data_IF_261780299412
#
_entry.id   IF_261780299412
#
_cell.length_a   1.000
_cell.length_b   1.000
_cell.length_c   1.000
_cell.angle_alpha   90.00
_cell.angle_beta   90.00
_cell.angle_gamma   90.00
#
_symmetry.space_group_name_H-M   'P 1'
#
loop_
_entity.id
_entity.type
_entity.pdbx_description
1 polymer ?
#
# COMPACT_ATOMS: atom_id res chain seq x y z
N UNK A 1 27.59 -22.62 37.24
CA UNK A 1 26.64 -21.92 37.25
C UNK A 1 27.32 -20.62 36.11
N UNK A 2 28.26 -20.57 35.28
CA UNK A 2 28.44 -19.43 34.41
C UNK A 2 27.41 -19.89 33.35
N UNK A 3 27.36 -20.98 32.79
CA UNK A 3 26.35 -21.42 31.35
C UNK A 3 25.01 -21.04 31.73
N UNK A 4 24.36 -21.47 32.89
CA UNK A 4 22.91 -21.15 33.33
C UNK A 4 22.65 -19.96 33.15
N UNK A 5 23.69 -19.11 33.36
CA UNK A 5 23.37 -17.41 33.51
C UNK A 5 23.68 -17.38 32.03
N UNK A 6 24.59 -17.74 31.27
CA UNK A 6 24.29 -17.13 29.90
C UNK A 6 23.33 -17.54 29.33
N UNK A 7 22.63 -18.68 29.43
CA UNK A 7 21.40 -19.19 28.78
C UNK A 7 20.41 -18.77 29.08
N UNK A 8 20.48 -18.02 30.68
CA UNK A 8 19.02 -16.89 31.08
C UNK A 8 19.09 -15.77 30.27
N UNK A 9 20.19 -15.17 30.08
CA UNK A 9 20.62 -14.00 29.53
C UNK A 9 20.40 -13.77 27.81
N UNK A 10 20.53 -14.99 27.18
CA UNK A 10 19.64 -15.70 25.76
C UNK A 10 18.31 -15.73 25.57
N UNK A 11 17.87 -16.41 26.51
CA UNK A 11 16.37 -16.40 26.74
C UNK A 11 15.42 -14.98 26.73
N UNK A 12 16.33 -14.18 27.38
CA UNK A 12 15.79 -12.48 28.20
C UNK A 12 15.95 -12.14 26.58
N UNK A 13 17.25 -11.94 25.89
CA UNK A 13 17.28 -11.30 25.06
C UNK A 13 16.20 -11.60 23.86
N UNK A 14 16.11 -13.12 23.56
CA UNK A 14 14.93 -13.75 22.75
C UNK A 14 13.24 -13.30 22.82
N UNK A 15 13.91 -13.11 24.06
CA UNK A 15 12.02 -12.60 24.75
C UNK A 15 11.42 -11.32 24.37
N UNK A 16 12.80 -10.14 24.82
CA UNK A 16 12.77 -8.66 24.40
C UNK A 16 12.23 -8.80 22.54
N UNK A 17 13.32 -9.47 22.23
CA UNK A 17 13.46 -9.07 20.84
C UNK A 17 11.66 -9.54 19.96
N UNK A 18 11.08 -10.77 20.69
CA UNK A 18 9.63 -10.92 20.37
C UNK A 18 8.58 -9.98 20.96
N UNK A 19 9.07 -9.10 22.16
CA UNK A 19 7.92 -8.22 22.56
C UNK A 19 8.19 -7.08 21.50
N UNK A 20 8.91 -6.72 20.85
CA UNK A 20 9.19 -5.56 19.85
C UNK A 20 8.44 -5.91 18.56
N UNK A 21 9.08 -7.50 18.31
CA UNK A 21 8.39 -7.92 17.20
C UNK A 21 6.52 -7.70 17.17
N UNK A 22 5.75 -8.09 18.15
CA UNK A 22 4.59 -7.92 18.27
C UNK A 22 4.51 -6.37 18.49
N UNK A 23 5.06 -5.85 19.19
CA UNK A 23 4.52 -4.13 19.02
C UNK A 23 4.83 -3.40 17.27
N UNK A 24 5.22 -4.45 16.76
CA UNK A 24 5.91 -3.55 15.14
C UNK A 24 4.83 -4.31 14.70
N UNK A 25 4.11 -5.81 15.18
CA UNK A 25 3.21 -6.26 14.37
C UNK A 25 1.54 -5.40 14.31
N UNK A 26 1.38 -5.13 15.78
CA UNK A 26 0.22 -4.56 16.31
C UNK A 26 0.11 -3.38 15.44
N UNK A 27 0.56 -2.40 15.36
CA UNK A 27 1.25 -1.32 14.87
C UNK A 27 0.85 -1.37 13.43
N UNK A 28 1.37 -2.18 12.51
CA UNK A 28 1.16 -2.50 10.55
C UNK A 28 -0.05 -2.58 11.01
N UNK A 29 -0.60 -4.13 12.04
CA UNK A 29 -2.22 -4.13 11.96
C UNK A 29 -2.98 -3.13 11.75
N UNK A 30 -3.02 -2.42 13.17
CA UNK A 30 -3.68 -0.97 13.36
C UNK A 30 -3.76 -0.54 11.95
N UNK A 31 -2.70 0.05 11.38
CA UNK A 31 -2.42 1.12 10.17
C UNK A 31 -3.31 0.03 9.24
N UNK A 32 -3.24 -0.98 9.06
CA UNK A 32 -4.17 -2.33 7.70
C UNK A 32 -5.20 -1.91 8.04
N UNK A 33 -5.71 -2.25 9.09
CA UNK A 33 -7.36 -1.90 9.39
C UNK A 33 -8.08 -0.63 9.38
N UNK A 34 -6.86 0.16 9.72
CA UNK A 34 -7.66 1.68 9.70
C UNK A 34 -7.88 1.86 7.51
N UNK A 35 -7.07 0.61 7.17
CA UNK A 35 -6.88 1.32 6.08
C UNK A 35 -7.83 0.59 5.28
N UNK A 36 -8.07 -0.78 5.62
CA UNK A 36 -9.44 -1.97 5.37
C UNK A 36 -11.04 -1.40 5.54
N UNK A 37 -11.26 -1.11 6.86
CA UNK A 37 -12.53 -0.31 7.31
C UNK A 37 -13.58 0.32 6.62
N UNK A 38 -14.38 -0.21 6.54
CA UNK A 38 -15.48 -0.48 5.02
C UNK A 38 -16.26 1.18 4.68
N UNK A 39 -15.67 2.27 5.87
CA UNK A 39 -16.24 3.47 5.97
C UNK A 39 -15.95 4.32 4.81
N UNK A 40 -14.79 3.41 4.00
CA UNK A 40 -14.49 4.78 2.85
C UNK A 40 -14.08 5.79 2.99
N UNK A 41 -14.47 6.42 4.17
CA UNK A 41 -14.10 7.93 5.02
C UNK A 41 -12.43 8.31 4.82
N UNK A 42 -11.44 7.86 4.66
CA UNK A 42 -10.19 7.53 4.45
C UNK A 42 -9.85 8.46 2.97
N UNK A 43 -9.77 9.85 2.84
CA UNK A 43 -9.32 10.20 1.81
C UNK A 43 -8.20 9.74 0.93
N UNK A 44 -8.27 9.74 -0.09
CA UNK A 44 -7.01 9.35 -1.43
C UNK A 44 -5.75 9.65 -0.67
N UNK A 45 -5.57 11.13 0.02
CA UNK A 45 -4.44 11.54 0.60
C UNK A 45 -3.51 10.75 1.51
N UNK A 46 -4.99 10.44 2.41
CA UNK A 46 -4.80 9.92 3.94
C UNK A 46 -4.28 8.39 3.51
N UNK A 47 -5.11 7.90 2.32
CA UNK A 47 -4.34 6.72 2.06
C UNK A 47 -3.10 6.43 1.47
N UNK A 48 -2.66 7.23 0.89
CA UNK A 48 -1.09 7.97 0.33
C UNK A 48 -0.06 7.85 1.57
N UNK A 49 -0.78 8.58 2.70
CA UNK A 49 0.17 9.01 3.75
C UNK A 49 0.45 7.53 4.47
N UNK A 50 -0.57 6.99 4.92
CA UNK A 50 -1.09 5.40 5.34
C UNK A 50 0.28 4.41 5.13
N UNK A 51 0.21 4.84 3.68
CA UNK A 51 0.83 3.58 2.94
C UNK A 51 2.80 3.90 3.02
N UNK A 52 3.10 5.40 2.80
CA UNK A 52 3.94 5.79 2.90
C UNK A 52 4.97 5.84 4.87
N UNK A 53 3.78 5.93 5.59
CA UNK A 53 4.37 5.34 6.69
C UNK A 53 4.87 3.80 7.04
N UNK A 54 3.75 2.79 6.43
CA UNK A 54 4.51 1.40 6.37
C UNK A 54 5.40 1.45 5.87
N UNK A 55 5.90 2.13 4.27
CA UNK A 55 6.81 1.89 3.71
C UNK A 55 8.56 2.71 4.42
N UNK A 56 8.07 3.54 5.37
CA UNK A 56 8.90 4.64 5.89
C UNK A 56 9.69 3.60 7.23
N UNK A 57 8.49 3.13 8.04
CA UNK A 57 8.83 2.90 9.19
C UNK A 57 8.71 1.54 9.47
N UNK A 58 8.37 0.73 8.57
CA UNK A 58 7.75 -1.02 8.31
C UNK A 58 7.71 -1.66 6.99
N UNK A 59 9.24 -1.08 6.28
CA UNK A 59 9.64 -1.78 5.50
C UNK A 59 9.31 -3.24 5.46
N UNK A 60 10.01 -3.92 5.80
CA UNK A 60 10.00 -5.38 6.16
C UNK A 60 8.84 -6.21 6.21
N UNK A 61 8.34 -6.00 7.00
CA UNK A 61 6.82 -5.85 7.03
C UNK A 61 5.73 -5.73 5.84
N UNK A 62 6.11 -4.51 5.51
CA UNK A 62 5.45 -4.26 4.16
C UNK A 62 6.15 -4.70 2.94
N UNK A 63 6.84 -5.41 2.99
CA UNK A 63 7.09 -6.26 1.64
C UNK A 63 6.82 -7.46 1.72
N UNK A 64 6.90 -7.96 2.98
CA UNK A 64 6.91 -9.49 3.19
C UNK A 64 5.41 -9.83 3.25
N UNK A 65 4.52 -9.18 3.57
CA UNK A 65 3.15 -9.45 3.52
C UNK A 65 2.19 -8.28 1.92
N UNK A 66 3.44 -7.94 1.32
CA UNK A 66 2.76 -7.45 -0.30
C UNK A 66 2.15 -6.42 0.37
N UNK A 67 2.26 -5.80 1.17
CA UNK A 67 0.93 -4.37 1.53
C UNK A 67 0.26 -3.55 0.22
N UNK A 68 1.81 -3.58 -0.65
CA UNK A 68 1.04 -2.73 -2.13
C UNK A 68 0.17 -3.33 -2.78
N UNK A 69 -0.02 -4.88 -2.28
CA UNK A 69 -1.60 -5.24 -3.34
C UNK A 69 -2.42 -4.98 -2.80
N UNK A 70 -2.46 -4.65 -1.61
CA UNK A 70 -3.89 -3.92 -0.87
C UNK A 70 -4.50 -2.58 -1.22
N UNK A 71 -3.53 -1.84 -1.59
CA UNK A 71 -3.69 -0.56 -2.36
C UNK A 71 -4.49 -0.59 -3.77
N UNK A 72 -3.84 -1.37 -4.07
CA UNK A 72 -5.14 -1.89 -5.60
C UNK A 72 -6.54 -1.91 -5.49
N UNK A 73 -6.81 -2.82 -4.27
CA UNK A 73 -8.49 -3.20 -4.17
C UNK A 73 -8.87 -1.35 -3.47
N UNK A 74 -8.02 -0.53 -2.79
CA UNK A 74 -9.13 0.45 -1.86
C UNK A 74 -8.82 1.47 -2.72
N UNK A 75 -7.71 1.43 -3.47
CA UNK A 75 -7.24 2.73 -4.46
C UNK A 75 -7.71 3.30 -5.83
N UNK A 76 -7.95 1.75 -6.48
CA UNK A 76 -8.80 1.63 -7.78
C UNK A 76 -10.18 2.14 -7.72
N UNK A 77 -11.35 1.97 -6.71
CA UNK A 77 -12.76 2.85 -6.85
C UNK A 77 -12.21 3.90 -6.36
N UNK A 78 -11.41 3.90 -5.33
CA UNK A 78 -10.80 5.85 -5.07
C UNK A 78 -10.68 7.05 -5.88
N UNK A 79 -9.87 6.49 -6.66
CA UNK A 79 -9.52 7.40 -8.02
C UNK A 79 -9.85 7.01 -9.10
N UNK A 80 -11.09 6.18 -9.43
CA UNK A 80 -12.44 6.07 -10.26
C UNK A 80 -13.21 6.99 -9.88
N UNK A 81 -13.69 7.22 -8.82
CA UNK A 81 -14.80 8.44 -8.37
C UNK A 81 -13.98 9.24 -8.53
N UNK A 82 -12.74 9.46 -7.93
CA UNK A 82 -12.34 10.82 -8.19
C UNK A 82 -12.15 11.70 -9.68
N UNK A 83 -12.13 10.49 -10.77
CA UNK A 83 -12.04 10.53 -12.42
C UNK A 83 -13.00 10.57 -13.03
N UNK A 84 -14.35 10.32 -12.30
CA UNK A 84 -15.95 10.37 -13.02
C UNK A 84 -15.99 11.67 -12.44
N UNK A 85 -15.45 12.90 -12.45
CA UNK A 85 -15.69 14.21 -11.96
C UNK A 85 -14.93 14.67 -12.97
N UNK A 86 -14.11 14.26 -13.77
CA UNK A 86 -12.79 14.57 -14.47
C UNK A 86 -13.07 14.35 -15.74
N UNK A 87 -13.40 16.00 -16.28
CA UNK A 87 -13.11 15.88 -17.74
C UNK A 87 -11.66 16.21 -18.63
N UNK A 88 -11.69 14.91 -19.63
CA UNK A 88 -10.28 14.98 -20.21
C UNK A 88 -10.19 16.12 -21.08
N UNK A 89 -11.26 16.66 -21.97
CA UNK A 89 -11.48 17.48 -22.72
C UNK A 89 -10.75 18.96 -22.29
N UNK A 90 -11.43 19.38 -21.11
CA UNK A 90 -10.63 20.79 -20.33
C UNK A 90 -9.41 20.50 -20.03
N UNK A 91 -8.93 19.47 -18.99
CA UNK A 91 -8.44 18.84 -18.00
C UNK A 91 -7.50 17.89 -17.79
N UNK A 92 -6.66 17.59 -19.29
CA UNK A 92 -5.92 16.80 -19.64
C UNK A 92 -5.09 16.36 -18.63
N UNK A 93 -4.66 17.09 -18.24
CA UNK A 93 -3.38 16.90 -17.41
C UNK A 93 -3.54 17.06 -15.33
N UNK A 94 -4.82 16.77 -15.31
CA UNK A 94 -5.60 16.54 -13.88
C UNK A 94 -5.16 15.33 -13.67
N UNK A 95 -5.37 14.11 -13.66
CA UNK A 95 -4.65 13.07 -13.17
C UNK A 95 -3.48 12.47 -13.14
N UNK A 96 -2.81 13.37 -14.05
CA UNK A 96 -1.39 12.90 -13.87
C UNK A 96 -0.27 13.16 -12.59
N UNK A 97 -0.89 14.33 -12.19
CA UNK A 97 0.01 14.35 -10.81
C UNK A 97 -0.65 13.06 -9.56
N UNK A 98 -1.79 12.66 -9.77
CA UNK A 98 -2.34 11.86 -8.83
C UNK A 98 -1.94 10.23 -9.31
N UNK A 99 -1.74 9.87 -10.66
CA UNK A 99 -0.94 8.77 -11.21
C UNK A 99 0.13 8.67 -10.71
N UNK A 100 0.98 10.14 -10.87
CA UNK A 100 2.53 9.88 -10.31
C UNK A 100 2.77 10.04 -9.02
N UNK A 101 1.97 10.24 -8.21
CA UNK A 101 1.81 9.89 -6.55
C UNK A 101 1.84 8.51 -6.61
N UNK A 102 0.93 7.91 -7.00
CA UNK A 102 0.06 6.36 -6.10
C UNK A 102 1.38 5.72 -7.52
N UNK A 103 2.30 5.87 -8.39
CA UNK A 103 2.94 5.10 -9.12
C UNK A 103 4.39 5.01 -8.09
N UNK A 104 5.18 5.86 -7.43
CA UNK A 104 5.90 6.27 -6.21
C UNK A 104 5.29 5.11 -5.28
N UNK A 105 4.59 5.21 -4.64
CA UNK A 105 4.03 4.69 -3.66
C UNK A 105 3.50 2.82 -3.76
N UNK A 106 3.45 2.48 -5.29
CA UNK A 106 3.09 1.17 -5.64
C UNK A 106 4.27 0.54 -6.60
N UNK A 107 5.23 1.46 -6.74
CA UNK A 107 6.60 0.69 -7.24
C UNK A 107 7.46 0.38 -6.43
N UNK A 108 7.38 1.04 -4.94
CA UNK A 108 8.45 1.25 -3.83
C UNK A 108 8.09 0.02 -3.18
N UNK A 109 6.83 -0.78 -2.68
CA UNK A 109 6.38 -1.80 -2.72
C UNK A 109 6.32 -3.49 -3.57
N UNK A 110 6.59 -3.41 -4.65
CA UNK A 110 6.37 -4.33 -5.63
C UNK A 110 7.88 -5.32 -5.73
N UNK A 111 7.90 -6.39 -4.88
CA UNK A 111 8.92 -7.03 -5.48
C UNK A 111 8.86 -7.47 -6.85
N UNK A 112 9.77 -7.28 -7.31
CA UNK A 112 10.23 -7.83 -8.96
C UNK A 112 10.25 -8.93 -9.07
N UNK A 113 9.05 -9.63 -8.39
CA UNK A 113 8.67 -11.22 -8.52
C UNK A 113 8.47 -11.69 -9.71
N UNK A 114 9.53 -11.92 -10.58
CA UNK A 114 9.70 -12.32 -12.36
C UNK A 114 8.99 -13.69 -12.30
N UNK A 115 7.90 -13.79 -11.57
CA UNK A 115 7.68 -15.58 -11.80
C UNK A 115 6.36 -14.92 -12.92
N UNK A 116 5.34 -14.41 -13.09
CA UNK A 116 4.10 -13.96 -13.86
C UNK A 116 4.43 -13.18 -15.14
N UNK A 117 4.37 -13.87 -16.13
CA UNK A 117 4.53 -13.50 -17.67
C UNK A 117 2.82 -13.10 -17.91
N UNK A 118 2.09 -12.73 -16.93
CA UNK A 118 0.80 -13.02 -17.65
C UNK A 118 0.14 -11.77 -16.79
N UNK A 119 0.20 -11.05 -15.28
CA UNK A 119 -0.69 -10.37 -14.51
C UNK A 119 -0.03 -8.78 -14.98
N UNK A 120 -0.59 -7.97 -15.09
CA UNK A 120 -0.95 -6.83 -15.36
C UNK A 120 0.13 -6.19 -13.89
N UNK A 121 1.35 -5.37 -14.39
CA UNK A 121 2.21 -4.37 -12.87
C UNK A 121 1.04 -4.32 -12.14
N UNK A 122 0.82 -3.67 -10.77
CA UNK A 122 0.00 -3.27 -9.39
C UNK A 122 -0.32 -1.77 -10.53
N UNK A 123 -0.04 -0.91 -10.32
CA UNK A 123 0.15 0.21 -10.88
C UNK A 123 -0.76 0.23 -12.75
N UNK A 124 -0.21 -0.16 -13.05
CA UNK A 124 -0.46 -0.80 -14.40
C UNK A 124 -2.22 -0.90 -14.49
N UNK A 125 -2.83 -1.96 -13.71
CA UNK A 125 -3.54 -2.88 -13.41
C UNK A 125 -4.66 -1.20 -13.15
N UNK A 126 -3.85 -0.63 -11.49
CA UNK A 126 -4.65 0.68 -11.38
C UNK A 126 -5.31 1.43 -12.50
N UNK A 127 -4.04 2.34 -13.34
CA UNK A 127 -4.15 2.65 -14.40
C UNK A 127 -5.57 2.49 -15.01
N UNK A 128 -5.62 1.18 -15.53
CA UNK A 128 -6.12 0.80 -16.54
C UNK A 128 -8.10 0.59 -16.26
N UNK A 129 -8.08 0.48 -15.08
CA UNK A 129 -9.43 0.21 -14.31
C UNK A 129 -9.94 1.82 -13.85
N UNK A 130 -8.86 2.81 -13.32
CA UNK A 130 -9.55 4.19 -13.42
C UNK A 130 -9.69 4.96 -14.37
N UNK A 131 -8.95 4.80 -15.03
CA UNK A 131 -8.68 5.78 -16.16
C UNK A 131 -9.50 5.54 -17.41
N UNK A 132 -9.70 4.05 -17.71
CA UNK A 132 -10.36 3.39 -19.08
C UNK A 132 -11.93 3.47 -19.17
N UNK A 133 -13.02 3.70 -17.91
CA UNK A 133 -13.93 4.26 -17.96
C UNK A 133 -14.57 5.46 -18.14
N UNK A 134 -13.47 6.80 -17.51
CA UNK A 134 -13.84 7.90 -17.77
C UNK A 134 -13.64 7.98 -19.03
N UNK A 135 -12.19 8.07 -19.85
CA UNK A 135 -12.39 7.76 -21.24
C UNK A 135 -13.49 7.45 -22.29
N UNK A 136 -13.66 5.90 -21.88
CA UNK A 136 -15.49 5.78 -22.46
C UNK A 136 -16.52 6.65 -22.75
N UNK A 137 -16.61 6.99 -21.29
CA UNK A 137 -17.58 8.22 -21.17
C UNK A 137 -17.02 9.42 -21.70
N UNK A 138 -16.17 9.76 -21.71
CA UNK A 138 -16.07 11.12 -22.39
C UNK A 138 -16.31 10.81 -24.39
N UNK A 139 -16.31 9.96 -24.84
CA UNK A 139 -16.87 9.75 -26.49
C UNK A 139 -17.86 9.07 -26.52
N UNK A 140 -18.47 8.64 -25.65
CA UNK A 140 -19.82 8.96 -25.81
C UNK A 140 -20.28 9.87 -25.87
#
# INVERSE_FOLDING_TARGET
MVALKTEKKNLLKVVNQHEQLIDTLENVFMIVDKLINETNELSLQETAEAFKNLQDNYYEEYKIYELGKLANSFVAPKIRDCLLSWNPFLQPKQPIKLFEQWKCILENGTTNTTLQTQTMHPYDQLVWNAWMPSIRGAIQ
#
